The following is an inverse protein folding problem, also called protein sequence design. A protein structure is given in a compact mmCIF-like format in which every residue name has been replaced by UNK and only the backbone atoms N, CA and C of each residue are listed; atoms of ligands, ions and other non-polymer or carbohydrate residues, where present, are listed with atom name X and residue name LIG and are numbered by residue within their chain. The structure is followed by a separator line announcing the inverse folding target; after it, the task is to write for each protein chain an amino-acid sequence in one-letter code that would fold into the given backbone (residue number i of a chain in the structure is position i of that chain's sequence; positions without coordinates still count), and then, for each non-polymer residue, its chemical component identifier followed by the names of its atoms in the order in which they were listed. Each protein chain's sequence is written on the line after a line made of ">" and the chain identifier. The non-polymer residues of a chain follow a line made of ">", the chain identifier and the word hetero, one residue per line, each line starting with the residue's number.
data_IF_065444368544
#
_entry.id   IF_065444368544
#
_cell.length_a   1.000
_cell.length_b   1.000
_cell.length_c   1.000
_cell.angle_alpha   90.00
_cell.angle_beta   90.00
_cell.angle_gamma   90.00
#
_symmetry.space_group_name_H-M   'P 1'
#
loop_
_entity.id
_entity.type
_entity.pdbx_description
1 polymer ?
#
# COMPACT_ATOMS: atom_id res chain seq x y z
N UNK A 1 -6.04 2.59 -2.18
CA UNK A 1 -5.82 1.51 -2.34
C UNK A 1 -3.73 1.20 -3.31
N UNK A 2 -4.28 1.25 -4.36
CA UNK A 2 -2.91 1.49 -5.34
C UNK A 2 -2.37 2.97 -5.36
N UNK A 3 -3.08 4.07 -5.54
CA UNK A 3 -2.88 5.15 -5.76
C UNK A 3 -2.15 5.89 -4.36
N UNK A 4 -2.26 5.30 -3.24
CA UNK A 4 -1.69 5.67 -2.01
C UNK A 4 0.30 5.14 -1.90
N UNK A 5 0.19 3.96 -2.26
CA UNK A 5 1.36 3.18 -2.84
C UNK A 5 2.82 4.15 -3.84
N UNK A 6 1.49 4.94 -4.83
CA UNK A 6 1.89 5.90 -5.71
C UNK A 6 2.25 7.06 -5.26
N UNK A 7 1.14 7.66 -4.46
CA UNK A 7 1.19 9.29 -4.02
C UNK A 7 2.37 9.10 -2.50
N UNK A 8 2.31 8.32 -1.58
CA UNK A 8 3.22 8.73 -0.27
C UNK A 8 4.42 7.80 -0.81
N UNK A 9 4.79 7.16 -1.29
CA UNK A 9 6.36 6.56 -1.57
C UNK A 9 6.71 7.13 -2.83
N UNK A 10 6.33 7.84 -3.70
CA UNK A 10 6.74 8.23 -5.33
C UNK A 10 7.06 7.15 -6.12
N UNK A 11 6.77 6.17 -5.72
CA UNK A 11 6.65 4.87 -6.25
C UNK A 11 5.69 5.06 -7.90
N UNK A 12 6.51 5.05 -9.35
CA UNK A 12 5.61 5.06 -10.61
C UNK A 12 4.83 4.10 -10.72
N UNK A 13 3.39 4.05 -10.97
CA UNK A 13 2.41 2.84 -11.63
C UNK A 13 3.51 1.55 -12.43
N UNK A 14 3.83 1.87 -13.34
CA UNK A 14 5.02 1.28 -13.98
C UNK A 14 5.78 0.45 -13.37
N UNK A 15 6.22 0.59 -12.17
CA UNK A 15 7.23 0.02 -11.32
C UNK A 15 6.80 -0.43 -10.46
N UNK A 16 5.33 -0.32 -10.08
CA UNK A 16 5.18 -1.79 -9.28
C UNK A 16 4.46 -2.73 -10.34
N UNK A 17 3.79 -2.67 -11.28
CA UNK A 17 3.78 -3.16 -12.35
C UNK A 17 4.61 -4.63 -12.87
N UNK A 18 5.69 -4.10 -13.16
CA UNK A 18 6.65 -4.54 -13.20
C UNK A 18 6.47 -5.59 -12.53
N UNK A 19 6.83 -5.25 -11.23
CA UNK A 19 7.26 -6.58 -10.27
C UNK A 19 6.16 -7.83 -10.24
N UNK A 20 6.85 -8.84 -9.79
CA UNK A 20 6.33 -9.92 -10.27
C UNK A 20 5.09 -10.30 -9.54
N UNK A 21 3.96 -11.01 -9.56
CA UNK A 21 2.46 -10.95 -8.97
C UNK A 21 2.88 -10.92 -7.45
N UNK A 22 3.89 -12.43 -6.87
CA UNK A 22 4.33 -12.48 -5.60
C UNK A 22 4.58 -11.06 -5.00
N UNK A 23 5.46 -10.24 -5.33
CA UNK A 23 5.82 -9.02 -4.82
C UNK A 23 4.70 -8.04 -4.79
N UNK A 24 3.84 -7.70 -5.56
CA UNK A 24 2.73 -7.17 -5.85
C UNK A 24 1.60 -7.20 -4.73
N UNK A 25 1.19 -9.00 -4.85
CA UNK A 25 0.85 -9.39 -3.71
C UNK A 25 1.05 -8.76 -2.09
N UNK A 26 2.05 -9.12 -1.81
CA UNK A 26 3.31 -8.66 -0.65
C UNK A 26 2.88 -7.28 -0.52
N UNK A 27 3.21 -6.32 -1.54
CA UNK A 27 2.77 -4.59 -1.28
C UNK A 27 1.81 -4.18 -0.87
N UNK A 28 0.32 -5.07 -1.50
CA UNK A 28 -1.13 -4.75 -1.57
C UNK A 28 -1.39 -5.47 0.46
N UNK A 29 -1.01 -6.39 0.84
CA UNK A 29 -0.95 -6.82 1.94
C UNK A 29 -0.30 -6.15 3.34
N UNK A 30 0.66 -6.00 2.49
CA UNK A 30 1.50 -4.76 3.54
C UNK A 30 0.69 -3.20 3.92
N UNK A 31 0.31 -2.78 2.88
CA UNK A 31 -0.21 -1.65 2.61
C UNK A 31 -1.56 -1.36 3.34
N UNK A 32 -2.47 -2.85 3.27
CA UNK A 32 -3.93 -3.04 3.82
C UNK A 32 -3.66 -2.92 5.16
N UNK A 33 -2.87 -3.77 5.99
CA UNK A 33 -2.33 -3.78 7.25
C UNK A 33 -2.08 -2.31 7.90
N UNK A 34 -1.29 -1.81 7.20
CA UNK A 34 -1.40 -0.11 7.67
C UNK A 34 -2.43 0.90 7.35
N UNK A 35 -3.68 0.58 6.42
CA UNK A 35 -4.88 1.39 6.41
C UNK A 35 -5.67 0.77 7.87
N UNK A 36 -5.41 -0.91 8.40
CA UNK A 36 -6.29 -1.01 9.16
C UNK A 36 -5.44 -0.47 11.01
N UNK A 37 -4.21 0.00 11.01
CA UNK A 37 -3.48 0.51 11.75
C UNK A 37 -4.49 2.18 11.78
N UNK A 38 -3.76 3.40 10.73
CA UNK A 38 -4.55 3.87 10.68
C UNK A 38 -6.05 4.04 11.28
N UNK A 39 -6.88 3.35 10.62
CA UNK A 39 -8.03 3.26 10.76
C UNK A 39 -8.62 3.18 12.34
N UNK A 40 -7.76 2.08 13.02
CA UNK A 40 -7.47 1.80 14.85
C UNK A 40 -7.40 3.35 15.22
N UNK A 41 -6.20 3.72 14.76
CA UNK A 41 -5.54 4.90 15.29
C UNK A 41 -6.52 6.23 15.03
N UNK A 42 -7.38 6.62 14.74
CA UNK A 42 -8.37 7.39 14.32
C UNK A 42 -9.28 7.21 15.07
N UNK A 43 -9.72 6.11 15.42
CA UNK A 43 -11.06 5.86 16.20
C UNK A 43 -10.97 5.73 17.48
N UNK A 44 -9.24 5.77 18.18
CA UNK A 44 -8.95 6.02 19.22
C UNK A 44 -8.92 7.47 20.09
N UNK A 45 -8.82 8.41 18.78
CA UNK A 45 -8.89 9.91 18.97
C UNK A 45 -10.34 10.83 19.43
#
# INVERSE_FOLDING_TARGET
>A
MLHEIFQRHGIPPDEVYAKERRHRMFMYASMLLQFEREAKAAQQR
#
